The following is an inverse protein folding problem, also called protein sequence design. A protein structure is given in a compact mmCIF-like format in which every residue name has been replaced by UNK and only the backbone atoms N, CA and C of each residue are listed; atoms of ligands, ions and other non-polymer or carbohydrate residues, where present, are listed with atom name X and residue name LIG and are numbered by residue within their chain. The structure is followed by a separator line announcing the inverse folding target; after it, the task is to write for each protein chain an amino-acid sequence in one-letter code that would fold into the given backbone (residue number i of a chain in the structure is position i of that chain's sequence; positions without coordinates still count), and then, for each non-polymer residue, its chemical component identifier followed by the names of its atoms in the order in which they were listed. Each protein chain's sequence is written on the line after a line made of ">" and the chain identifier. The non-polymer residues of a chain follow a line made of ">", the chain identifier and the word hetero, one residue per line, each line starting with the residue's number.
data_IF_495811135056
#
_entry.id   IF_495811135056
#
_cell.length_a   1.000
_cell.length_b   1.000
_cell.length_c   1.000
_cell.angle_alpha   90.00
_cell.angle_beta   90.00
_cell.angle_gamma   90.00
#
_symmetry.space_group_name_H-M   'P 1'
#
loop_
_entity.id
_entity.type
_entity.pdbx_description
1 polymer ?
#
# COMPACT_ATOMS: atom_id res chain seq x y z
N UNK A 1 -18.81 28.06 26.19
CA UNK A 1 -18.04 26.59 26.06
C UNK A 1 -18.90 25.80 25.35
N UNK A 2 -19.33 26.45 23.67
CA UNK A 2 -20.04 25.76 23.41
C UNK A 2 -19.95 24.99 21.96
N UNK A 3 -18.51 26.29 21.40
CA UNK A 3 -17.75 26.24 20.61
C UNK A 3 -16.56 25.08 20.05
N UNK A 4 -16.09 24.94 21.18
CA UNK A 4 -15.08 23.63 21.23
C UNK A 4 -15.65 22.07 20.50
N UNK A 5 -16.75 21.76 21.21
CA UNK A 5 -17.47 20.66 20.98
C UNK A 5 -17.64 20.02 19.37
N UNK A 6 -18.33 21.68 18.81
CA UNK A 6 -18.71 21.20 17.40
C UNK A 6 -17.84 21.11 16.63
N UNK A 7 -16.44 21.76 16.88
CA UNK A 7 -15.10 22.00 16.11
C UNK A 7 -14.46 20.26 16.04
N UNK A 8 -14.64 19.72 17.71
CA UNK A 8 -14.18 18.50 17.66
C UNK A 8 -14.75 17.56 16.89
N UNK A 9 -16.00 17.39 16.60
CA UNK A 9 -16.93 16.57 16.24
C UNK A 9 -17.05 17.02 14.40
N UNK A 10 -16.62 17.94 13.76
CA UNK A 10 -16.29 18.26 12.50
C UNK A 10 -14.79 17.70 11.85
N UNK A 11 -14.02 17.84 12.70
CA UNK A 11 -12.47 17.53 12.95
C UNK A 11 -12.45 15.90 12.60
N UNK A 12 -13.12 15.51 13.58
CA UNK A 12 -13.48 13.93 13.25
C UNK A 12 -13.96 13.10 11.97
N UNK A 13 -15.13 14.16 11.96
CA UNK A 13 -15.73 13.18 10.73
C UNK A 13 -15.12 13.95 9.41
N UNK A 14 -13.89 14.60 9.22
CA UNK A 14 -13.36 14.89 7.74
C UNK A 14 -12.18 14.46 8.22
N UNK A 15 -11.12 14.01 9.33
CA UNK A 15 -10.41 12.93 8.71
C UNK A 15 -10.99 11.38 8.82
N UNK A 16 -12.02 11.23 9.44
CA UNK A 16 -13.06 10.08 9.53
C UNK A 16 -12.89 9.58 7.96
N UNK A 17 -13.53 10.81 6.70
CA UNK A 17 -13.98 10.58 5.52
C UNK A 17 -12.66 10.41 4.66
N UNK A 18 -11.29 11.01 4.86
CA UNK A 18 -10.21 10.90 4.40
C UNK A 18 -9.49 10.27 4.57
N UNK A 19 -9.76 9.67 5.50
CA UNK A 19 -9.34 7.58 5.34
C UNK A 19 -10.37 6.86 5.00
N UNK A 20 -11.65 7.10 4.59
CA UNK A 20 -12.18 6.35 3.80
C UNK A 20 -11.78 6.85 2.65
N UNK A 21 -11.85 7.58 2.09
CA UNK A 21 -11.12 7.93 0.54
C UNK A 21 -10.16 7.54 -0.03
N UNK A 22 -9.17 7.44 0.91
CA UNK A 22 -7.84 6.94 1.40
C UNK A 22 -7.82 5.46 1.02
N UNK A 23 -9.05 4.97 2.05
CA UNK A 23 -9.02 3.14 1.61
C UNK A 23 -9.39 2.84 0.48
N UNK A 24 -10.75 3.86 -0.59
CA UNK A 24 -11.11 3.39 -2.04
C UNK A 24 -10.16 3.42 -2.53
N UNK A 25 -9.16 4.39 -2.54
CA UNK A 25 -8.28 4.80 -3.64
C UNK A 25 -7.11 3.39 -3.27
N UNK A 26 -6.41 2.84 -2.42
CA UNK A 26 -6.28 1.86 -1.85
C UNK A 26 -6.48 0.34 -2.70
N UNK A 27 -7.88 0.63 -2.45
CA UNK A 27 -8.56 -1.27 -2.92
C UNK A 27 -8.51 -0.83 -4.27
N UNK A 28 -8.75 0.55 -5.00
CA UNK A 28 -8.82 0.35 -6.34
C UNK A 28 -7.21 0.35 -6.99
N UNK A 29 -6.86 0.81 -6.32
CA UNK A 29 -4.99 0.51 -7.28
C UNK A 29 -4.82 -0.83 -6.83
N UNK A 30 -5.08 -1.64 -6.13
CA UNK A 30 -4.99 -3.02 -5.39
C UNK A 30 -5.33 -4.09 -6.18
N UNK A 31 -7.00 -3.57 -6.42
CA UNK A 31 -7.79 -4.43 -7.26
C UNK A 31 -7.38 -4.44 -9.26
N UNK A 32 -7.25 -3.20 -9.32
CA UNK A 32 -6.07 -2.30 -10.72
C UNK A 32 -5.31 -3.64 -10.80
N UNK A 33 -4.15 -3.38 -10.15
CA UNK A 33 -2.74 -4.16 -9.99
C UNK A 33 -3.25 -5.84 -10.33
N UNK A 34 -4.35 -5.96 -9.44
CA UNK A 34 -4.40 -7.76 -9.18
C UNK A 34 -5.57 -8.16 -10.67
N UNK A 35 -5.62 -7.01 -11.44
CA UNK A 35 -6.44 -8.08 -12.84
C UNK A 35 -5.90 -7.58 -13.89
N UNK A 36 -5.38 -6.36 -13.88
CA UNK A 36 -4.43 -6.21 -15.47
C UNK A 36 -3.38 -6.40 -15.31
N UNK A 37 -3.24 -7.50 -16.39
CA UNK A 37 -1.74 -8.58 -16.84
C UNK A 37 -0.75 -7.64 -17.33
N UNK A 38 -1.10 -5.83 -17.47
CA UNK A 38 0.22 -5.09 -17.90
C UNK A 38 0.67 -4.61 -16.78
N UNK A 39 -0.27 -4.14 -15.79
CA UNK A 39 0.31 -4.02 -14.60
C UNK A 39 1.10 -4.90 -13.82
N UNK A 40 0.53 -6.55 -13.83
CA UNK A 40 1.26 -8.12 -13.71
C UNK A 40 2.69 -7.74 -13.66
N UNK A 41 2.73 -8.01 -15.12
CA UNK A 41 4.16 -7.55 -15.74
C UNK A 41 5.17 -6.34 -15.70
N UNK A 42 4.54 -5.45 -15.58
CA UNK A 42 5.13 -4.23 -15.28
C UNK A 42 5.49 -3.93 -13.48
N UNK A 43 5.10 -4.90 -12.49
CA UNK A 43 5.34 -4.53 -11.27
C UNK A 43 5.96 -6.04 -11.14
N UNK A 44 6.44 -7.32 -12.03
CA UNK A 44 7.17 -8.36 -11.73
C UNK A 44 6.17 -9.08 -10.30
N UNK A 45 4.90 -9.32 -10.69
CA UNK A 45 4.57 -10.38 -9.53
C UNK A 45 4.41 -11.52 -9.36
N UNK A 46 5.82 -11.66 -8.87
CA UNK A 46 6.21 -12.94 -8.41
C UNK A 46 5.24 -13.41 -7.44
N UNK A 47 4.86 -14.68 -6.98
CA UNK A 47 4.28 -15.76 -5.94
C UNK A 47 4.07 -14.92 -4.56
N UNK A 48 5.14 -14.01 -3.94
CA UNK A 48 5.55 -13.96 -2.96
C UNK A 48 4.59 -12.10 -2.82
N UNK A 49 4.31 -11.17 -3.80
CA UNK A 49 4.55 -9.91 -4.34
C UNK A 49 2.52 -10.14 -4.44
N UNK A 50 2.25 -11.21 -5.22
CA UNK A 50 0.81 -11.73 -5.22
C UNK A 50 0.05 -11.80 -4.34
N UNK A 51 0.62 -12.47 -2.74
CA UNK A 51 0.05 -12.29 -1.59
C UNK A 51 0.15 -10.92 -0.64
N UNK A 52 1.09 -10.10 -1.11
CA UNK A 52 1.64 -8.57 -0.92
C UNK A 52 0.32 -7.70 -1.29
N UNK A 53 -0.41 -8.11 -2.54
CA UNK A 53 -1.20 -7.70 -3.16
C UNK A 53 -2.62 -8.21 -2.49
N UNK A 54 -2.90 -9.06 -2.15
CA UNK A 54 -3.44 -9.87 -1.59
C UNK A 54 -4.04 -9.05 0.17
N UNK A 55 -2.71 -8.80 0.39
CA UNK A 55 -2.56 -8.19 1.95
C UNK A 55 -3.39 -6.48 2.06
N UNK A 56 -2.95 -6.06 0.87
CA UNK A 56 -3.52 -4.64 0.73
C UNK A 56 -4.70 -4.25 0.47
N UNK A 57 -5.01 -5.87 -0.56
CA UNK A 57 -6.84 -5.29 -0.60
C UNK A 57 -6.87 -5.60 0.76
N UNK A 58 -6.93 -6.56 1.81
CA UNK A 58 -7.24 -6.93 2.93
C UNK A 58 -7.41 -5.96 3.70
N UNK A 59 -6.32 -5.06 3.78
CA UNK A 59 -5.93 -4.07 4.27
C UNK A 59 -6.83 -3.14 4.43
N UNK A 60 -6.50 -2.51 2.75
CA UNK A 60 -7.52 -1.16 2.40
C UNK A 60 -9.45 -1.52 1.98
N UNK A 61 -9.56 -2.80 2.66
CA UNK A 61 -11.01 -3.14 3.13
C UNK A 61 -11.79 -2.50 4.36
N UNK A 62 -10.60 -2.72 5.24
CA UNK A 62 -10.62 -2.91 6.73
C UNK A 62 -10.55 -1.09 6.90
N UNK A 63 -9.80 -0.57 6.34
CA UNK A 63 -9.39 1.25 6.31
C UNK A 63 -10.69 1.70 5.97
N UNK A 64 -11.64 1.20 4.62
CA UNK A 64 -12.70 1.82 4.03
C UNK A 64 -13.87 1.47 5.37
N UNK A 65 -13.94 -0.11 5.56
CA UNK A 65 -14.82 -0.18 6.90
C UNK A 65 -14.91 1.03 8.12
N UNK A 66 -13.64 0.64 8.52
CA UNK A 66 -13.17 1.71 9.76
C UNK A 66 -13.67 2.88 9.53
N UNK A 67 -13.28 3.73 8.23
CA UNK A 67 -13.68 5.00 7.48
C UNK A 67 -15.32 5.15 7.40
N UNK A 68 -16.09 4.71 7.34
CA UNK A 68 -17.57 3.95 7.17
C UNK A 68 -17.95 4.18 8.03
N UNK A 69 -17.70 3.30 9.13
CA UNK A 69 -17.96 3.30 10.69
C UNK A 69 -17.99 4.61 11.42
N UNK A 70 -16.65 5.09 11.21
CA UNK A 70 -15.93 6.38 12.00
C UNK A 70 -16.76 7.62 11.42
N UNK A 71 -17.34 7.64 9.83
CA UNK A 71 -18.58 8.51 9.69
C UNK A 71 -19.95 8.15 9.84
N UNK A 72 -20.37 7.37 9.99
CA UNK A 72 -21.78 6.92 10.21
C UNK A 72 -21.68 7.26 11.75
N UNK A 73 -20.91 6.29 12.75
CA UNK A 73 -20.99 7.26 14.16
C UNK A 73 -20.89 8.61 14.61
N UNK A 74 -20.19 9.26 13.77
CA UNK A 74 -19.61 10.67 14.21
C UNK A 74 -21.50 11.24 13.90
N UNK A 75 -22.02 10.94 12.76
CA UNK A 75 -23.30 11.42 12.40
C UNK A 75 -24.55 10.79 13.00
N UNK A 76 -24.34 9.57 13.55
CA UNK A 76 -25.51 9.17 14.11
C UNK A 76 -25.33 9.76 15.95
N UNK A 77 -24.88 10.08 16.46
CA UNK A 77 -24.73 10.27 17.95
C UNK A 77 -24.71 8.92 18.80
N UNK A 78 -24.66 7.57 18.13
CA UNK A 78 -24.32 6.64 18.67
C UNK A 78 -23.23 5.99 19.18
N UNK A 79 -23.31 6.30 20.47
CA UNK A 79 -22.14 5.73 21.46
C UNK A 79 -21.72 4.19 20.92
N UNK A 80 -22.80 3.19 20.83
CA UNK A 80 -22.49 2.24 20.08
C UNK A 80 -21.57 1.72 18.94
N UNK A 81 -21.77 2.47 17.89
CA UNK A 81 -21.00 2.54 16.88
C UNK A 81 -19.73 3.10 16.85
N UNK A 82 -20.00 4.57 17.72
CA UNK A 82 -18.30 5.35 18.06
C UNK A 82 -17.55 4.11 18.97
N UNK A 83 -18.21 3.48 19.88
CA UNK A 83 -16.90 2.40 20.80
C UNK A 83 -16.78 1.79 20.11
N UNK A 84 -17.31 0.53 19.06
CA UNK A 84 -16.95 -0.71 17.91
C UNK A 84 -15.51 0.48 17.06
N UNK A 85 -15.87 1.58 17.06
CA UNK A 85 -14.79 1.69 15.78
C UNK A 85 -13.72 2.28 16.74
N UNK A 86 -13.67 2.89 18.27
CA UNK A 86 -12.75 2.63 18.96
C UNK A 86 -11.98 1.14 19.26
N UNK A 87 -12.60 0.49 19.73
CA UNK A 87 -12.97 -0.80 19.96
C UNK A 87 -11.39 -1.64 18.58
N UNK A 88 -12.46 -1.10 17.47
CA UNK A 88 -11.42 -1.74 15.81
C UNK A 88 -9.85 -0.65 16.01
N UNK A 89 -10.06 0.49 16.34
CA UNK A 89 -8.47 1.09 16.29
C UNK A 89 -7.47 0.32 16.98
N UNK A 90 -8.20 0.26 18.46
CA UNK A 90 -7.34 -0.43 19.68
C UNK A 90 -6.70 -1.93 18.85
N UNK A 91 -7.62 -2.41 18.84
CA UNK A 91 -7.15 -3.87 18.16
C UNK A 91 -6.23 -3.71 17.26
N UNK A 92 -6.48 -2.82 16.05
CA UNK A 92 -5.38 -2.77 15.40
C UNK A 92 -3.88 -1.90 15.95
N UNK A 93 -4.01 -1.31 16.77
CA UNK A 93 -3.16 -0.67 17.54
C UNK A 93 -2.04 -2.01 17.80
N UNK A 94 -2.83 -3.04 18.92
CA UNK A 94 -1.99 -3.93 19.30
C UNK A 94 -1.49 -5.03 18.12
N UNK A 95 -1.92 -5.01 17.08
CA UNK A 95 -1.76 -5.75 16.11
C UNK A 95 -0.29 -5.21 15.45
N UNK A 96 -0.21 -3.59 15.01
CA UNK A 96 0.63 -3.20 15.07
C UNK A 96 1.76 -3.12 15.56
N UNK A 97 1.43 -2.97 17.31
CA UNK A 97 3.00 -3.37 17.77
C UNK A 97 3.51 -4.30 17.98
N UNK A 98 2.69 -5.41 17.63
CA UNK A 98 3.00 -7.05 17.28
C UNK A 98 3.50 -7.16 16.42
N UNK A 99 3.77 -6.71 15.58
CA UNK A 99 3.66 -6.59 13.81
C UNK A 99 5.44 -5.63 13.75
N UNK A 100 5.43 -4.64 14.69
CA UNK A 100 6.27 -3.91 14.68
C UNK A 100 7.52 -4.57 15.36
N UNK A 101 7.17 -5.22 16.51
CA UNK A 101 8.61 -6.14 17.36
C UNK A 101 8.90 -7.17 16.44
N UNK A 102 7.76 -8.12 16.02
CA UNK A 102 8.41 -9.15 15.04
C UNK A 102 9.10 -8.67 14.21
N UNK A 103 8.94 -7.30 13.52
CA UNK A 103 9.39 -6.54 12.24
C UNK A 103 11.20 -6.31 12.69
N UNK A 104 11.02 -5.60 14.18
CA UNK A 104 12.15 -5.25 14.43
C UNK A 104 13.25 -6.50 14.98
N UNK A 105 12.91 -7.66 15.17
CA UNK A 105 13.54 -9.23 15.86
C UNK A 105 13.74 -9.29 13.94
N UNK A 106 12.85 -9.75 13.15
CA UNK A 106 13.66 -9.79 11.94
C UNK A 106 14.42 -9.06 11.01
N UNK A 107 14.54 -8.06 11.32
CA UNK A 107 14.79 -6.48 10.85
C UNK A 107 16.47 -7.49 9.62
N UNK A 108 17.18 -8.10 9.99
CA UNK A 108 17.88 -8.46 9.14
C UNK A 108 17.55 -9.25 8.34
N UNK A 109 16.91 -9.91 8.38
CA UNK A 109 16.31 -11.33 7.02
C UNK A 109 15.30 -10.65 6.47
N UNK A 110 14.73 -9.49 6.80
CA UNK A 110 14.08 -8.24 5.92
C UNK A 110 14.56 -7.50 5.33
N UNK A 111 15.74 -7.07 5.75
CA UNK A 111 17.11 -6.23 5.00
C UNK A 111 17.30 -7.11 3.98
N UNK A 112 17.98 -8.22 4.34
CA UNK A 112 18.21 -9.20 2.97
C UNK A 112 17.59 -9.22 2.09
N UNK A 113 16.52 -9.48 2.16
CA UNK A 113 14.83 -9.86 1.24
C UNK A 113 15.11 -8.43 0.50
N UNK A 114 14.63 -7.21 1.20
CA UNK A 114 14.11 -6.31 0.13
C UNK A 114 15.79 -5.94 -0.42
N UNK A 115 16.56 -5.74 0.34
CA UNK A 115 17.97 -5.37 -1.00
C UNK A 115 18.14 -6.16 -2.17
N UNK A 116 18.17 -7.38 -2.20
CA UNK A 116 17.79 -8.12 -3.10
C UNK A 116 16.55 -7.94 -4.01
N UNK A 117 15.36 -7.59 -3.64
CA UNK A 117 14.50 -6.87 -4.32
C UNK A 117 14.70 -6.22 -4.90
N UNK A 118 15.39 -4.78 -3.96
CA UNK A 118 15.54 -3.42 -5.10
C UNK A 118 16.61 -3.60 -5.80
N UNK A 119 17.48 -4.28 -5.63
CA UNK A 119 19.34 -4.32 -6.73
C UNK A 119 18.40 -4.92 -7.92
N UNK A 120 17.59 -6.01 -8.02
CA UNK A 120 16.95 -6.85 -8.73
C UNK A 120 15.96 -5.76 -9.35
N UNK A 121 14.50 -5.00 -8.66
CA UNK A 121 14.19 -3.87 -9.72
C UNK A 121 15.05 -2.59 -9.85
N UNK A 122 16.35 -2.66 -9.68
CA UNK A 122 17.08 -1.63 -10.10
C UNK A 122 17.55 -1.81 -11.54
N UNK A 123 17.96 -3.19 -11.39
CA UNK A 123 18.70 -4.11 -12.47
C UNK A 123 17.71 -3.72 -14.05
N UNK A 124 16.73 -4.03 -13.58
CA UNK A 124 15.21 -4.33 -14.08
C UNK A 124 15.40 -3.05 -15.12
N UNK A 125 15.27 -2.25 -14.32
CA UNK A 125 15.28 -0.59 -15.13
C UNK A 125 16.41 -0.01 -15.78
N UNK A 126 17.72 -0.50 -15.20
CA UNK A 126 18.61 -0.21 -16.16
C UNK A 126 18.52 -1.19 -17.40
N UNK A 127 18.07 -1.97 -17.46
CA UNK A 127 18.45 -3.40 -18.70
C UNK A 127 16.61 -2.71 -19.72
N UNK A 128 16.19 -1.90 -18.86
CA UNK A 128 14.87 -1.52 -20.02
C UNK A 128 14.96 0.07 -20.30
N UNK A 129 16.08 0.36 -20.01
CA UNK A 129 16.63 1.61 -20.18
C UNK A 129 16.70 1.43 -21.87
N UNK A 130 16.21 3.26 -22.43
CA UNK A 130 16.20 2.90 -24.07
C UNK A 130 17.51 2.78 -24.54
N UNK A 131 18.52 3.53 -23.36
CA UNK A 131 19.83 4.16 -24.04
C UNK A 131 20.56 2.77 -24.15
N UNK A 132 20.43 1.96 -22.99
CA UNK A 132 21.41 0.76 -22.86
C UNK A 132 20.84 -0.10 -24.21
N UNK A 133 19.44 -0.46 -24.44
CA UNK A 133 19.88 -1.31 -25.52
C UNK A 133 20.16 -0.18 -27.08
N UNK A 134 20.51 0.65 -27.40
CA UNK A 134 20.19 1.39 -28.19
C UNK A 134 22.32 1.47 -28.61
N UNK A 135 22.50 1.43 -27.44
CA UNK A 135 24.12 0.93 -27.17
C UNK A 135 24.48 -0.60 -27.62
N UNK A 136 24.19 -1.34 -27.51
CA UNK A 136 24.19 -2.69 -27.45
C UNK A 136 23.49 -3.16 -29.51
N UNK A 137 22.54 -2.25 -29.58
CA UNK A 137 22.19 -2.65 -30.98
C UNK A 137 23.41 -1.84 -31.78
N UNK A 138 23.67 -0.52 -31.94
CA UNK A 138 25.32 -0.22 -32.15
C UNK A 138 25.81 -0.68 -31.89
N UNK A 139 26.00 -1.34 -30.89
CA UNK A 139 27.28 -2.45 -30.62
C UNK A 139 27.41 -3.47 -31.92
N UNK A 140 26.44 -4.27 -32.05
CA UNK A 140 25.91 -5.48 -32.55
C UNK A 140 26.11 -4.72 -34.63
N UNK A 141 25.63 -3.57 -34.57
CA UNK A 141 25.81 -3.07 -36.33
C UNK A 141 27.30 -2.63 -36.38
N UNK A 142 27.77 -2.75 -35.46
CA UNK A 142 29.50 -2.04 -35.60
C UNK A 142 30.22 -3.55 -35.59
N UNK A 143 30.00 -5.04 -35.31
CA UNK A 143 30.57 -5.98 -35.46
C UNK A 143 30.34 -6.32 -36.59
N UNK A 144 29.12 -6.73 -37.18
CA UNK A 144 28.78 -6.73 -38.45
C UNK A 144 29.61 -6.06 -39.73
N UNK A 145 29.64 -4.96 -39.55
CA UNK A 145 29.91 -3.84 -40.47
C UNK A 145 31.51 -4.52 -40.30
N UNK A 146 32.31 -4.66 -39.39
CA UNK A 146 33.99 -4.92 -39.16
C UNK A 146 34.01 -6.27 -39.26
N UNK A 147 33.33 -7.07 -39.55
CA UNK A 147 33.92 -8.42 -39.40
C UNK A 147 32.80 -9.18 -41.48
#
# INVERSE_FOLDING_TARGET
>A
MAGVSSFMKYSMFIFNFVFWVCGCIILGVSIWIRVSKAAQEDFHLNNSLFSAVDLMIAVGCIIMILGFLGCCGAMKESQCMLLLFFIGLLLILILQVIAGILGAVYKSQIEKALNKTLIEEAKMLQSNSPEDQVYQEKFQKFEMLYI
#
